data_IF_435704242974
#
_entry.id   IF_435704242974
#
_cell.length_a   1.000
_cell.length_b   1.000
_cell.length_c   1.000
_cell.angle_alpha   90.00
_cell.angle_beta   90.00
_cell.angle_gamma   90.00
#
_symmetry.space_group_name_H-M   'P 1'
#
loop_
_entity.id
_entity.type
_entity.pdbx_description
1 polymer ?
#
# COMPACT_ATOMS: atom_id res chain seq x y z
N UNK A 1 21.28 -2.98 -10.67
CA UNK A 1 20.46 -1.86 -11.37
C UNK A 1 19.41 -2.34 -11.41
N UNK A 2 18.33 -1.44 -10.53
CA UNK A 2 17.34 -1.70 -10.70
C UNK A 2 16.46 -1.64 -11.61
N UNK A 3 15.68 -2.74 -11.87
CA UNK A 3 15.01 -2.96 -13.25
C UNK A 3 13.84 -1.71 -13.52
N UNK A 4 13.50 -0.79 -14.58
CA UNK A 4 12.84 0.04 -14.81
C UNK A 4 11.10 -0.48 -14.60
N UNK A 5 10.55 0.19 -13.70
CA UNK A 5 9.35 -0.04 -13.26
C UNK A 5 8.27 0.08 -14.37
N UNK A 6 7.54 -1.05 -14.81
CA UNK A 6 7.47 -0.95 -16.39
C UNK A 6 5.58 -0.23 -16.65
N UNK A 7 5.07 1.14 -17.05
CA UNK A 7 4.07 1.21 -17.33
C UNK A 7 2.92 0.58 -17.64
N UNK A 8 2.23 0.14 -16.48
CA UNK A 8 1.39 -1.23 -16.58
C UNK A 8 -0.22 -0.33 -17.42
N UNK A 9 -0.72 -1.70 -18.46
CA UNK A 9 -1.98 -0.81 -18.67
C UNK A 9 -3.00 -0.64 -17.19
N UNK A 10 -3.77 0.28 -17.43
CA UNK A 10 -4.78 0.14 -16.70
C UNK A 10 -5.69 -0.85 -16.73
N UNK A 11 -6.36 -1.55 -15.76
CA UNK A 11 -7.18 -2.28 -15.45
C UNK A 11 -8.89 -1.61 -16.28
N UNK A 12 -9.57 -2.65 -16.65
CA UNK A 12 -11.01 -2.32 -16.72
C UNK A 12 -11.55 -2.83 -15.42
N UNK A 13 -12.56 -1.93 -14.71
CA UNK A 13 -12.87 -2.50 -13.48
C UNK A 13 -14.16 -3.26 -14.14
N UNK A 14 -14.61 -4.50 -12.97
CA UNK A 14 -15.40 -5.16 -12.78
C UNK A 14 -16.65 -5.42 -11.85
N UNK A 15 -18.33 -5.30 -12.50
CA UNK A 15 -19.14 -4.76 -11.72
C UNK A 15 -18.67 -5.89 -10.45
N UNK A 16 -18.96 -5.02 -9.53
CA UNK A 16 -19.26 -6.27 -7.89
C UNK A 16 -20.24 -5.13 -7.07
N UNK A 17 -20.62 -6.00 -6.42
CA UNK A 17 -21.70 -5.68 -5.46
C UNK A 17 -21.05 -5.49 -4.04
N UNK A 18 -21.50 -4.48 -3.21
CA UNK A 18 -20.66 -4.39 -2.21
C UNK A 18 -20.47 -5.35 -0.89
N UNK A 19 -20.73 -6.68 -1.27
CA UNK A 19 -20.24 -7.49 -0.61
C UNK A 19 -19.50 -8.58 -1.20
N UNK A 20 -19.33 -8.34 -2.59
CA UNK A 20 -18.12 -8.79 -3.50
C UNK A 20 -16.65 -8.00 -3.17
N UNK A 21 -16.99 -6.95 -3.21
CA UNK A 21 -16.35 -5.42 -3.09
C UNK A 21 -15.62 -5.89 -1.37
N UNK A 22 -16.29 -6.13 -0.72
CA UNK A 22 -15.79 -6.17 0.93
C UNK A 22 -15.01 -7.62 0.91
N UNK A 23 -15.65 -8.59 0.15
CA UNK A 23 -14.60 -10.06 0.00
C UNK A 23 -13.12 -9.79 -0.14
N UNK A 24 -13.59 -9.38 -1.62
CA UNK A 24 -12.43 -8.93 -2.30
C UNK A 24 -11.09 -8.29 -1.10
N UNK A 25 -11.31 -7.15 -0.72
CA UNK A 25 -10.93 -6.27 0.17
C UNK A 25 -10.15 -6.81 1.27
N UNK A 26 -11.09 -7.70 2.13
CA UNK A 26 -10.34 -8.48 3.38
C UNK A 26 -9.75 -9.47 2.45
N UNK A 27 -10.06 -10.19 1.70
CA UNK A 27 -8.94 -10.95 1.46
C UNK A 27 -7.56 -10.50 0.71
N UNK A 28 -7.53 -9.43 -0.06
CA UNK A 28 -6.05 -8.82 -0.21
C UNK A 28 -5.44 -8.13 1.00
N UNK A 29 -6.52 -7.80 2.03
CA UNK A 29 -6.39 -6.95 3.27
C UNK A 29 -5.14 -7.49 4.22
N UNK A 30 -5.65 -9.30 4.14
CA UNK A 30 -4.99 -10.28 5.15
C UNK A 30 -3.90 -11.13 4.16
N UNK A 31 -3.69 -11.20 3.22
CA UNK A 31 -2.77 -11.43 2.61
C UNK A 31 -1.60 -10.84 2.11
N UNK A 32 -2.07 -9.41 2.34
CA UNK A 32 -0.79 -8.73 2.61
C UNK A 32 -0.39 -7.40 3.60
N UNK A 33 -1.10 -8.36 5.04
CA UNK A 33 -0.48 -8.49 6.38
C UNK A 33 0.68 -9.17 6.34
N UNK A 34 1.86 -8.78 7.27
CA UNK A 34 2.88 -9.54 7.44
C UNK A 34 2.45 -11.12 7.89
N UNK A 35 3.60 -12.06 7.11
CA UNK A 35 2.86 -13.26 7.48
C UNK A 35 3.47 -13.65 8.34
N UNK A 36 2.65 -14.54 9.56
CA UNK A 36 2.61 -14.69 10.83
C UNK A 36 2.27 -16.39 11.01
N UNK A 37 1.68 -17.19 12.27
CA UNK A 37 1.61 -18.39 11.90
C UNK A 37 0.51 -19.19 10.85
N UNK A 38 -0.77 -18.01 11.73
CA UNK A 38 -1.94 -18.11 10.78
C UNK A 38 -2.10 -17.74 9.40
N UNK A 39 -0.95 -17.31 8.62
CA UNK A 39 -1.00 -17.24 7.29
C UNK A 39 -1.29 -18.38 6.32
N UNK A 40 -1.08 -19.34 6.59
CA UNK A 40 -1.93 -21.01 6.28
C UNK A 40 -3.38 -20.82 6.14
N UNK A 41 -4.03 -20.58 7.24
CA UNK A 41 -5.19 -20.88 7.47
C UNK A 41 -6.18 -19.44 6.48
N UNK A 42 -5.46 -18.11 6.72
CA UNK A 42 -5.99 -16.84 5.48
C UNK A 42 -5.82 -17.33 3.99
N UNK A 43 -4.92 -18.11 3.70
CA UNK A 43 -4.79 -18.31 2.33
C UNK A 43 -6.21 -19.42 2.22
N UNK A 44 -6.00 -20.19 2.75
CA UNK A 44 -7.42 -21.46 2.89
C UNK A 44 -8.59 -20.59 2.87
N UNK A 45 -9.15 -19.51 3.60
CA UNK A 45 -10.18 -18.85 4.06
C UNK A 45 -10.39 -18.33 2.68
N UNK A 46 -9.22 -17.75 2.23
CA UNK A 46 -9.40 -16.66 0.75
C UNK A 46 -9.49 -17.62 -0.47
N UNK A 47 -8.72 -18.63 -0.42
CA UNK A 47 -9.21 -19.86 -1.54
C UNK A 47 -10.46 -20.36 -1.32
N UNK A 48 -11.74 -20.65 -0.03
CA UNK A 48 -12.81 -20.69 0.35
C UNK A 48 -13.94 -19.67 -0.17
N UNK A 49 -13.86 -18.30 0.13
CA UNK A 49 -14.10 -16.65 0.14
C UNK A 49 -14.22 -16.94 -1.79
N UNK A 50 -13.04 -17.07 -2.42
CA UNK A 50 -12.61 -16.54 -3.95
C UNK A 50 -14.33 -17.03 -4.69
N UNK A 51 -14.79 -18.63 -5.02
CA UNK A 51 -15.74 -18.36 -5.74
C UNK A 51 -17.13 -17.33 -5.77
N UNK A 52 -16.98 -16.76 -5.02
CA UNK A 52 -18.61 -15.74 -4.39
C UNK A 52 -17.65 -14.26 -5.76
N UNK A 53 -16.86 -14.07 -5.85
CA UNK A 53 -16.03 -13.08 -6.75
C UNK A 53 -16.24 -12.65 -7.86
N UNK A 54 -16.23 -12.07 -8.99
CA UNK A 54 -16.01 -12.05 -10.04
C UNK A 54 -14.98 -12.71 -11.07
N UNK A 55 -14.51 -13.51 -12.45
CA UNK A 55 -14.20 -14.56 -12.41
C UNK A 55 -12.88 -13.69 -12.09
N UNK A 56 -12.28 -12.31 -12.93
CA UNK A 56 -11.19 -11.98 -12.87
C UNK A 56 -10.43 -11.42 -11.90
N UNK A 57 -11.39 -11.17 -10.23
CA UNK A 57 -10.73 -11.40 -9.64
C UNK A 57 -10.50 -12.35 -8.49
N UNK A 58 -11.29 -13.34 -8.54
CA UNK A 58 -10.87 -14.74 -8.11
C UNK A 58 -9.77 -15.74 -8.96
N UNK A 59 -9.59 -15.11 -9.91
CA UNK A 59 -8.27 -15.94 -10.90
C UNK A 59 -6.96 -14.78 -9.85
N UNK A 60 -7.31 -13.44 -9.39
CA UNK A 60 -6.10 -12.92 -9.55
C UNK A 60 -5.91 -13.32 -8.08
N UNK A 61 -6.82 -13.71 -6.81
CA UNK A 61 -6.14 -13.95 -5.96
C UNK A 61 -6.08 -15.51 -5.57
N UNK A 62 -6.24 -16.22 -6.62
CA UNK A 62 -6.22 -17.87 -6.99
C UNK A 62 -4.59 -17.86 -6.93
N UNK A 63 -4.28 -16.86 -7.79
CA UNK A 63 -2.86 -16.49 -8.54
C UNK A 63 -1.76 -16.65 -7.52
N UNK A 64 -2.21 -15.44 -6.61
CA UNK A 64 -0.78 -15.16 -5.46
C UNK A 64 -1.29 -16.41 -4.42
N UNK A 65 -2.31 -17.00 -4.27
CA UNK A 65 -2.71 -18.00 -3.19
C UNK A 65 -1.80 -19.24 -3.70
N UNK A 66 -1.71 -19.96 -4.95
CA UNK A 66 -1.41 -20.64 -5.38
C UNK A 66 -0.23 -20.63 -5.74
N UNK A 67 0.91 -19.54 -6.06
CA UNK A 67 2.00 -19.17 -5.80
C UNK A 67 2.91 -19.47 -4.62
N UNK A 68 2.22 -18.58 -3.46
CA UNK A 68 3.39 -18.64 -2.05
C UNK A 68 2.46 -19.91 -1.00
N UNK A 69 1.35 -21.16 -1.84
CA UNK A 69 1.26 -22.27 -0.96
C UNK A 69 1.88 -22.65 -0.70
N UNK A 70 3.37 -23.25 -1.77
CA UNK A 70 3.59 -24.03 -1.36
C UNK A 70 5.46 -24.06 -0.48
N UNK A 71 5.35 -22.22 0.00
CA UNK A 71 6.40 -21.85 0.69
C UNK A 71 6.13 -21.88 2.05
N UNK A 72 7.26 -22.35 3.04
CA UNK A 72 6.88 -22.65 4.08
C UNK A 72 6.83 -21.13 4.97
N UNK A 73 6.90 -21.14 5.82
CA UNK A 73 6.51 -19.47 6.56
C UNK A 73 7.92 -18.74 6.52
N UNK A 74 9.09 -19.22 6.83
CA UNK A 74 10.24 -18.36 6.57
C UNK A 74 10.30 -18.19 5.32
N UNK A 75 10.25 -18.36 4.20
CA UNK A 75 10.26 -18.22 2.79
C UNK A 75 9.88 -17.28 2.22
N UNK A 76 8.00 -17.37 3.29
CA UNK A 76 6.79 -16.03 3.29
C UNK A 76 7.31 -14.69 3.66
N UNK A 77 7.67 -15.09 5.05
CA UNK A 77 8.19 -13.64 5.62
C UNK A 77 9.72 -13.10 4.68
N UNK A 78 10.25 -13.90 4.53
CA UNK A 78 11.97 -13.64 4.00
C UNK A 78 11.35 -13.05 2.43
N UNK A 79 10.39 -13.50 1.31
CA UNK A 79 9.78 -13.09 0.44
C UNK A 79 9.52 -11.49 0.60
N UNK A 80 7.88 -11.35 1.70
CA UNK A 80 7.17 -10.30 2.17
C UNK A 80 8.67 -9.14 2.61
N UNK A 81 9.74 -9.33 3.57
CA UNK A 81 10.41 -8.50 4.12
C UNK A 81 11.37 -8.15 2.77
N UNK A 82 11.96 -8.75 1.51
CA UNK A 82 12.79 -8.49 0.51
C UNK A 82 10.93 -7.52 -0.73
N UNK A 83 10.43 -7.53 -0.02
CA UNK A 83 9.13 -7.04 -1.38
C UNK A 83 9.08 -6.02 -0.77
N UNK A 84 8.43 -5.68 0.17
CA UNK A 84 7.73 -5.05 0.91
C UNK A 84 8.71 -4.02 1.74
N UNK A 85 9.77 -4.38 2.86
CA UNK A 85 10.34 -3.37 3.53
C UNK A 85 11.71 -2.99 3.35
N UNK A 86 12.78 -3.56 2.08
CA UNK A 86 13.45 -3.64 1.37
C UNK A 86 13.64 -2.40 -0.36
N UNK A 87 12.37 -2.57 -0.09
CA UNK A 87 12.08 -1.70 -1.76
C UNK A 87 10.81 -0.83 -1.35
N UNK A 88 11.21 0.70 -1.86
CA UNK A 88 10.99 1.83 -1.44
C UNK A 88 9.52 1.55 -2.32
N UNK A 89 9.80 1.30 -3.34
CA UNK A 89 8.73 1.14 -4.29
C UNK A 89 7.36 0.68 -4.69
N UNK A 90 7.96 -0.54 -3.11
CA UNK A 90 6.60 -1.17 -3.00
C UNK A 90 6.28 -1.06 -1.58
N UNK A 91 6.33 0.40 -1.02
CA UNK A 91 6.01 0.57 0.51
C UNK A 91 4.14 0.31 0.34
N UNK A 92 3.85 0.19 1.01
CA UNK A 92 2.21 -0.21 1.75
C UNK A 92 2.00 0.68 2.15
N UNK A 93 2.41 1.80 2.40
CA UNK A 93 1.50 3.43 2.76
C UNK A 93 1.19 4.31 2.11
N UNK A 94 -0.08 4.24 1.46
CA UNK A 94 -0.36 5.54 0.37
C UNK A 94 -0.19 6.36 0.43
N UNK A 95 0.12 7.55 1.73
CA UNK A 95 0.21 8.74 1.45
C UNK A 95 1.94 9.16 0.89
N UNK A 96 2.94 7.71 1.37
CA UNK A 96 4.31 7.54 0.95
C UNK A 96 4.30 7.87 -0.98
N UNK A 97 3.46 7.74 -1.49
CA UNK A 97 3.88 8.16 -3.16
C UNK A 97 3.27 9.30 -3.27
N UNK A 98 1.91 9.81 -2.62
CA UNK A 98 2.01 11.23 -2.76
C UNK A 98 2.82 12.87 -2.39
N UNK A 99 2.94 12.42 -0.89
CA UNK A 99 3.76 13.34 -0.41
C UNK A 99 5.33 13.14 0.47
N UNK A 100 6.00 11.62 0.06
CA UNK A 100 7.01 11.04 0.62
C UNK A 100 7.25 11.29 1.68
N UNK A 101 8.59 11.30 2.15
CA UNK A 101 8.86 11.77 3.32
C UNK A 101 9.20 12.79 3.88
N UNK A 102 7.83 13.97 3.29
CA UNK A 102 7.99 15.00 3.93
C UNK A 102 6.66 15.74 5.10
N UNK A 103 6.92 16.73 5.72
CA UNK A 103 5.99 17.18 6.79
C UNK A 103 4.42 17.29 6.05
N UNK A 104 4.20 16.84 4.26
CA UNK A 104 2.93 17.00 3.96
C UNK A 104 2.31 15.32 4.14
N UNK A 105 2.89 14.51 4.65
CA UNK A 105 2.77 13.10 5.01
C UNK A 105 1.85 13.40 6.05
N UNK A 106 2.31 14.16 6.93
CA UNK A 106 2.02 14.27 8.73
C UNK A 106 0.48 14.75 8.45
N UNK A 107 -0.13 15.54 7.63
CA UNK A 107 -1.02 15.92 7.74
C UNK A 107 -2.08 14.70 6.78
N UNK A 108 -2.06 14.74 5.59
CA UNK A 108 -2.00 13.26 5.40
C UNK A 108 -2.85 12.14 5.98
N UNK A 109 -1.50 11.86 7.08
CA UNK A 109 -1.87 10.86 7.90
C UNK A 109 -3.28 10.94 9.16
N UNK A 110 -3.08 12.26 9.33
CA UNK A 110 -4.11 12.56 10.08
C UNK A 110 -5.90 12.45 9.29
N UNK A 111 -5.47 13.04 8.01
CA UNK A 111 -6.86 12.76 7.48
C UNK A 111 -7.24 10.79 7.69
N UNK A 112 -6.23 10.26 7.22
CA UNK A 112 -6.42 8.63 7.57
C UNK A 112 -7.01 8.70 8.79
N UNK A 113 -6.43 9.13 10.08
CA UNK A 113 -7.07 8.62 11.98
C UNK A 113 -8.65 9.54 11.61
N UNK A 114 -9.07 10.82 10.73
CA UNK A 114 -10.35 11.27 10.71
C UNK A 114 -11.52 10.11 10.15
N UNK A 115 -10.65 10.03 9.03
CA UNK A 115 -11.92 8.63 8.01
C UNK A 115 -11.95 7.11 8.63
N UNK A 116 -10.58 6.68 9.94
CA UNK A 116 -11.07 5.65 10.42
C UNK A 116 -12.76 6.16 11.50
N UNK A 117 -12.02 7.06 12.24
CA UNK A 117 -12.93 7.75 13.40
C UNK A 117 -14.80 7.80 12.57
N UNK A 118 -14.81 8.55 11.35
CA UNK A 118 -15.96 8.52 10.48
C UNK A 118 -16.82 7.64 10.77
N UNK A 119 -15.63 6.39 10.62
CA UNK A 119 -16.24 5.03 10.23
C UNK A 119 -16.61 4.19 11.49
N UNK A 120 -16.77 5.26 12.97
CA UNK A 120 -16.35 4.43 14.19
C UNK A 120 -15.27 3.47 14.51
N UNK A 121 -14.18 3.31 13.09
CA UNK A 121 -12.95 2.46 13.99
C UNK A 121 -12.14 3.56 14.57
N UNK A 122 -10.98 2.72 14.97
CA UNK A 122 -9.16 3.15 15.15
C UNK A 122 -8.61 2.51 14.53
N UNK A 123 -7.46 2.59 13.67
CA UNK A 123 -6.24 2.05 13.31
C UNK A 123 -5.33 1.74 14.22
N UNK A 124 -5.25 0.78 13.83
CA UNK A 124 -4.13 0.30 14.81
C UNK A 124 -2.99 0.61 15.11
N UNK A 125 -2.55 0.69 16.23
CA UNK A 125 -1.32 1.33 17.23
C UNK A 125 -0.49 0.55 16.79
N UNK A 126 0.11 -0.13 15.91
CA UNK A 126 1.41 -0.93 15.25
C UNK A 126 1.63 -0.76 14.03
N UNK A 127 1.10 -0.16 13.77
CA UNK A 127 1.03 0.91 12.26
C UNK A 127 0.33 1.49 11.79
N UNK A 128 1.20 2.20 10.68
CA UNK A 128 0.44 4.22 10.44
C UNK A 128 -0.72 3.68 9.75
N UNK A 129 -1.99 5.03 9.83
CA UNK A 129 -2.91 4.43 9.31
C UNK A 129 -3.23 4.41 7.88
N UNK A 130 -2.46 4.79 7.21
CA UNK A 130 -2.71 4.81 5.92
C UNK A 130 -1.84 3.43 5.16
N UNK A 131 -1.67 2.41 6.30
CA UNK A 131 -1.17 1.40 5.57
C UNK A 131 -2.22 0.47 4.75
N UNK A 132 -1.91 0.11 3.66
CA UNK A 132 -3.29 -0.74 2.92
C UNK A 132 -3.81 -1.74 3.74
N UNK A 133 -3.08 -2.17 3.69
CA UNK A 133 -4.09 -3.76 4.27
C UNK A 133 -5.39 -3.23 5.03
N UNK A 134 -4.78 -2.37 6.44
CA UNK A 134 -6.00 -1.35 7.13
C UNK A 134 -6.81 -0.80 6.49
N UNK A 135 -6.37 -0.43 5.13
CA UNK A 135 -7.62 0.67 4.63
C UNK A 135 -8.25 -0.22 3.74
N UNK A 136 -7.71 -1.31 3.18
CA UNK A 136 -8.82 -2.48 2.97
C UNK A 136 -9.38 -3.39 3.68
N UNK A 137 -9.21 -3.22 5.26
CA UNK A 137 -9.50 -3.24 5.97
C UNK A 137 -11.18 -3.27 6.52
N UNK A 138 -10.66 -1.68 6.76
CA UNK A 138 -11.65 -0.28 6.76
C UNK A 138 -12.53 -1.11 5.79
N UNK A 139 -12.40 -0.69 4.28
CA UNK A 139 -13.46 -0.65 3.53
C UNK A 139 -14.13 -2.17 3.06
N UNK A 140 -13.79 -3.23 3.76
CA UNK A 140 -14.52 -4.51 4.08
C UNK A 140 -15.50 -4.90 5.08
N UNK A 141 -14.72 -3.69 6.24
CA UNK A 141 -15.79 -3.72 6.89
C UNK A 141 -17.03 -2.59 6.99
N UNK A 142 -16.47 -1.13 6.70
CA UNK A 142 -17.83 -0.22 6.33
C UNK A 142 -17.46 -0.26 4.65
N UNK A 143 -18.77 -0.89 4.31
CA UNK A 143 -19.09 -0.53 3.08
C UNK A 143 -19.55 1.00 2.28
N UNK A 144 -19.44 1.90 3.36
CA UNK A 144 -19.97 3.37 3.14
C UNK A 144 -19.10 4.49 2.07
N UNK A 145 -19.16 5.58 2.25
CA UNK A 145 -18.25 5.91 1.21
C UNK A 145 -17.07 6.57 1.25
N UNK A 146 -16.53 6.51 2.78
CA UNK A 146 -15.38 6.73 3.58
C UNK A 146 -14.36 6.09 2.60
N UNK A 147 -14.50 5.00 3.01
CA UNK A 147 -13.15 4.13 2.61
C UNK A 147 -12.98 3.75 1.20
N UNK A 148 -14.23 3.64 0.57
CA UNK A 148 -14.27 4.10 -1.17
C UNK A 148 -13.50 6.00 -1.84
N UNK A 149 -13.84 6.58 -1.06
CA UNK A 149 -13.25 7.69 -1.20
C UNK A 149 -11.71 7.71 -0.70
N UNK A 150 -11.16 7.21 -0.05
CA UNK A 150 -9.73 7.16 0.53
C UNK A 150 -9.16 6.43 -0.31
N UNK A 151 -9.38 5.06 -0.99
CA UNK A 151 -8.62 4.72 -1.65
C UNK A 151 -8.70 5.04 -3.03
N UNK A 152 -10.06 5.76 -3.77
CA UNK A 152 -10.31 6.28 -4.94
C UNK A 152 -8.99 7.97 -4.85
N UNK A 153 -8.86 8.44 -4.25
CA UNK A 153 -8.27 9.83 -3.78
C UNK A 153 -6.47 9.12 -3.88
N UNK A 154 -6.44 7.88 -3.82
CA UNK A 154 -5.03 7.51 -3.65
C UNK A 154 -4.68 6.24 -4.96
N UNK A 155 -5.45 6.53 -5.69
CA UNK A 155 -5.62 5.21 -6.74
C UNK A 155 -4.37 5.47 -7.59
N UNK A 156 -3.74 6.37 -7.97
CA UNK A 156 -2.31 6.92 -8.70
C UNK A 156 -1.29 5.85 -7.82
N UNK A 157 -1.06 6.07 -6.36
CA UNK A 157 -0.06 5.29 -5.61
C UNK A 157 -0.47 3.58 -5.65
N UNK A 158 -1.73 3.36 -5.84
CA UNK A 158 -2.08 1.46 -6.17
C UNK A 158 -1.59 1.87 -7.50
N UNK A 159 -1.82 2.34 -8.04
CA UNK A 159 -1.04 1.70 -9.68
C UNK A 159 0.18 1.93 -9.69
N UNK A 160 0.71 2.65 -9.17
CA UNK A 160 2.53 2.74 -9.07
C UNK A 160 2.98 1.38 -8.31
N UNK A 161 2.46 1.55 -7.02
CA UNK A 161 2.77 0.00 -6.30
C UNK A 161 2.25 -1.45 -6.98
N UNK A 162 1.38 -1.74 -7.96
CA UNK A 162 0.95 -2.46 -8.69
C UNK A 162 1.84 -2.88 -9.63
N UNK A 163 2.21 -1.47 -10.39
CA UNK A 163 3.37 -1.24 -11.52
C UNK A 163 5.05 -1.92 -11.20
N UNK A 164 5.23 -1.48 -9.84
CA UNK A 164 6.67 -2.26 -9.18
C UNK A 164 6.48 -3.51 -8.60
N UNK A 165 5.16 -3.92 -8.06
CA UNK A 165 5.15 -5.34 -8.15
C UNK A 165 5.18 -6.36 -8.88
N UNK A 166 4.75 -5.93 -10.58
CA UNK A 166 4.43 -6.56 -11.49
C UNK A 166 6.27 -6.83 -12.27
N UNK A 167 6.58 -5.66 -12.38
CA UNK A 167 7.97 -5.28 -12.62
C UNK A 167 9.50 -5.56 -11.93
N UNK A 168 8.71 -6.19 -10.74
CA UNK A 168 9.75 -7.10 -9.83
C UNK A 168 8.93 -8.74 -9.94
N UNK A 169 7.95 -9.09 -10.88
CA UNK A 169 7.58 -10.35 -10.42
C UNK A 169 7.18 -11.12 -9.46
N UNK A 170 6.47 -10.09 -8.61
CA UNK A 170 5.91 -10.67 -7.35
C UNK A 170 4.55 -11.44 -7.44
N UNK A 171 4.30 -12.58 -6.55
CA UNK A 171 2.89 -13.31 -6.46
C UNK A 171 1.75 -11.88 -6.29
N UNK A 172 2.96 -10.69 -4.79
CA UNK A 172 1.76 -9.96 -4.94
C UNK A 172 1.12 -8.81 -5.76
N UNK A 173 1.48 -8.96 -6.65
CA UNK A 173 1.21 -7.69 -7.82
C UNK A 173 -0.30 -8.44 -7.98
N UNK A 174 -0.31 -9.81 -7.76
CA UNK A 174 -2.10 -10.41 -8.25
C UNK A 174 -3.03 -9.77 -7.56
N UNK A 175 -2.38 -9.79 -5.96
CA UNK A 175 -3.67 -8.98 -5.11
C UNK A 175 -3.75 -7.56 -5.70
N UNK A 176 -3.21 -6.78 -5.84
CA UNK A 176 -3.28 -5.37 -6.38
C UNK A 176 -3.86 -5.45 -7.51
N UNK A 177 -3.99 -6.83 -8.73
CA UNK A 177 -4.71 -6.73 -10.07
C UNK A 177 -6.36 -6.64 -9.43
N UNK A 178 -6.55 -7.48 -8.06
CA UNK A 178 -7.63 -8.21 -7.78
C UNK A 178 -8.72 -6.16 -7.26
N UNK A 179 -7.72 -5.67 -6.09
CA UNK A 179 -8.12 -4.30 -6.08
C UNK A 179 -8.46 -3.68 -6.92
N UNK A 180 -7.36 -3.19 -8.19
CA UNK A 180 -7.40 -2.74 -9.12
C UNK A 180 -8.45 -2.51 -9.95
N UNK A 181 -9.09 -4.15 -9.93
CA UNK A 181 -10.83 -4.76 -10.33
C UNK A 181 -11.68 -4.33 -9.90
N UNK A 182 -12.07 -4.03 -8.66
CA UNK A 182 -13.09 -3.19 -8.35
C UNK A 182 -13.30 -2.34 -8.00
N UNK A 183 -12.20 -1.41 -8.19
CA UNK A 183 -12.10 0.42 -8.06
C UNK A 183 -13.02 0.55 -9.47
N UNK A 184 -13.26 1.96 -9.13
CA UNK A 184 -13.44 3.05 -10.22
C UNK A 184 -12.56 2.93 -11.03
N UNK A 185 -12.81 3.24 -12.39
CA UNK A 185 -11.86 3.10 -13.84
C UNK A 185 -10.92 4.24 -13.16
N UNK A 186 -9.61 4.48 -13.47
CA UNK A 186 -8.78 5.42 -13.29
C UNK A 186 -9.09 6.81 -14.93
N UNK A 187 -9.42 8.31 -14.09
CA UNK A 187 -9.71 8.73 -14.77
C UNK A 187 -8.47 9.90 -15.48
N UNK A 188 -8.47 10.89 -16.46
CA UNK A 188 -7.48 11.15 -17.26
C UNK A 188 -6.31 11.78 -15.78
N UNK A 189 -7.18 12.56 -14.65
CA UNK A 189 -6.15 13.61 -13.89
C UNK A 189 -5.02 12.04 -13.25
N UNK A 190 -6.11 11.37 -12.71
CA UNK A 190 -5.48 10.41 -11.86
C UNK A 190 -4.41 9.26 -12.61
N UNK A 191 -4.49 9.26 -14.15
CA UNK A 191 -3.42 8.78 -15.10
C UNK A 191 -2.43 9.94 -14.93
N UNK A 192 -2.25 10.89 -15.12
CA UNK A 192 -1.32 11.86 -15.37
C UNK A 192 -0.67 12.12 -14.22
N UNK A 193 -1.12 11.86 -12.56
CA UNK A 193 -0.23 12.29 -11.53
C UNK A 193 0.25 10.63 -11.64
N UNK A 194 -0.23 9.59 -12.07
CA UNK A 194 0.39 7.88 -12.01
C UNK A 194 1.59 8.19 -13.10
N UNK A 195 1.56 8.57 -14.32
CA UNK A 195 2.77 9.31 -15.19
C UNK A 195 3.96 9.92 -14.65
N UNK A 196 3.01 11.08 -13.88
CA UNK A 196 4.62 12.13 -12.94
C UNK A 196 5.18 11.09 -11.87
N UNK A 197 4.12 10.33 -10.90
CA UNK A 197 5.15 9.51 -10.17
C UNK A 197 5.71 8.72 -10.84
N UNK A 198 5.33 7.68 -11.86
CA UNK A 198 6.71 6.47 -12.46
C UNK A 198 8.02 7.36 -12.65
N UNK A 199 8.24 8.72 -13.58
CA UNK A 199 9.45 9.86 -13.85
C UNK A 199 10.21 9.76 -12.72
N UNK A 200 9.45 10.95 -11.89
CA UNK A 200 10.07 11.51 -11.07
C UNK A 200 10.29 10.73 -9.31
N UNK A 201 9.13 9.76 -9.15
CA UNK A 201 9.22 8.70 -8.21
C UNK A 201 8.61 9.62 -6.62
N UNK A 202 7.96 9.44 -5.67
CA UNK A 202 7.56 10.03 -4.29
C UNK A 202 8.80 11.14 -4.48
N UNK A 203 7.94 12.18 -4.06
CA UNK A 203 8.76 13.45 -3.08
C UNK A 203 9.73 13.40 -2.40
N UNK A 204 10.83 13.67 -2.69
CA UNK A 204 12.08 13.61 -1.39
C UNK A 204 11.57 14.88 -0.33
N UNK A 205 12.11 14.86 0.46
CA UNK A 205 12.35 16.00 1.73
C UNK A 205 13.51 16.83 1.38
N UNK A 206 13.33 17.81 0.74
CA UNK A 206 15.29 18.51 0.48
C UNK A 206 15.46 19.14 2.23
N UNK A 207 15.36 18.52 3.53
CA UNK A 207 16.01 18.99 4.39
C UNK A 207 17.42 18.77 4.73
N UNK A 208 17.97 20.07 4.71
CA UNK A 208 19.42 20.82 4.86
C UNK A 208 20.00 21.00 3.70
N UNK A 209 19.42 21.11 2.40
CA UNK A 209 20.64 21.53 1.26
C UNK A 209 20.68 23.24 1.03
N UNK A 210 19.50 23.37 1.76
CA UNK A 210 19.74 25.40 1.57
C UNK A 210 19.88 26.19 2.68
N UNK A 211 19.81 25.21 3.95
CA UNK A 211 20.46 25.92 4.79
C UNK A 211 21.96 25.99 5.07
N UNK A 212 22.93 26.93 5.26
CA UNK A 212 24.53 26.52 5.12
C UNK A 212 24.65 26.05 6.51
N UNK A 213 24.84 25.04 7.27
CA UNK A 213 25.09 24.54 8.74
C UNK A 213 25.29 25.38 9.44
N UNK A 214 25.05 25.90 10.34
CA UNK A 214 24.88 26.70 11.33
C UNK A 214 26.03 25.72 11.91
N UNK A 215 27.06 26.34 12.56
CA UNK A 215 27.89 26.13 13.62
C UNK A 215 27.58 25.42 14.69
N UNK A 216 27.95 24.23 15.02
CA UNK A 216 27.43 23.34 16.40
C UNK A 216 28.43 24.60 17.72
N UNK A 217 27.57 24.66 18.30
CA UNK A 217 27.79 25.18 19.55
C UNK A 217 29.13 24.83 20.10
N UNK A 218 30.44 25.74 19.40
CA UNK A 218 31.87 24.92 20.42
C UNK A 218 31.71 25.62 21.80
N UNK A 219 31.31 25.10 23.01
CA UNK A 219 31.90 25.46 24.23
C UNK A 219 33.48 26.26 24.50
N UNK A 220 33.65 27.26 24.25
CA UNK A 220 34.28 27.85 25.30
C UNK A 220 34.87 27.16 26.37
N UNK A 221 35.88 26.41 26.39
CA UNK A 221 36.78 26.25 28.13
C UNK A 221 36.67 27.33 28.76
N UNK A 222 36.04 27.27 30.05
CA UNK A 222 36.07 27.98 30.95
C UNK A 222 37.34 27.81 31.44
N UNK A 223 38.06 29.12 31.61
CA UNK A 223 39.57 29.73 32.18
C UNK A 223 39.08 29.24 33.66
N UNK A 224 39.89 29.02 34.16
CA UNK A 224 39.43 28.32 35.97
C UNK A 224 40.89 29.53 36.30
N UNK A 225 40.24 30.80 36.80
CA UNK A 225 41.58 31.80 37.71
C UNK A 225 41.77 30.61 39.04
N UNK A 226 43.62 30.75 39.24
CA UNK A 226 44.02 30.19 39.89
C UNK A 226 43.56 30.65 41.48
#
# INVERSE_FOLDING_TARGET
MSPRTPALPFLTPVPVDGEQRATAHMAVALLLDHPGAEHGARLAAVRQAAPTLPPQVRDALLRHVDAVEPWDLVDRQAHYVQTFDLRRRCALYLTYYAAGDTRRRGMALVRFVEAFRACGWTPRDDELPDHLPGVLELSARDRGPVPDLLLASHRDGLEVLRSALHGYGTPYAHLLDAVCLTLPAVDAGTAERFAALLAQGPPQETVGLDRPLLPFPTTRPTEVPA
#
